data_IF_456960529024
#
_entry.id   IF_456960529024
#
_cell.length_a   1.000
_cell.length_b   1.000
_cell.length_c   1.000
_cell.angle_alpha   90.00
_cell.angle_beta   90.00
_cell.angle_gamma   90.00
#
_symmetry.space_group_name_H-M   'P 1'
#
loop_
_entity.id
_entity.type
_entity.pdbx_description
1 polymer ?
#
# COMPACT_ATOMS: atom_id res chain seq x y z
N UNK A 1 -4.16 -20.10 -32.98
CA UNK A 1 -3.72 -19.67 -31.87
C UNK A 1 -5.07 -18.68 -31.48
N UNK A 2 -6.03 -18.02 -32.01
CA UNK A 2 -7.21 -17.45 -32.34
C UNK A 2 -8.12 -18.26 -31.64
N UNK A 3 -7.90 -19.44 -32.07
CA UNK A 3 -9.22 -20.61 -31.87
C UNK A 3 -9.15 -20.71 -30.61
N UNK A 4 -7.75 -20.62 -29.80
CA UNK A 4 -7.87 -21.47 -28.33
C UNK A 4 -8.58 -20.35 -27.68
N UNK A 5 -7.99 -19.27 -27.78
CA UNK A 5 -8.30 -18.07 -27.28
C UNK A 5 -9.74 -17.55 -27.27
N UNK A 6 -11.15 -17.95 -28.11
CA UNK A 6 -11.69 -18.38 -28.69
C UNK A 6 -12.84 -19.07 -27.72
N UNK A 7 -12.09 -19.98 -27.74
CA UNK A 7 -12.51 -21.59 -27.41
C UNK A 7 -12.66 -21.01 -25.70
N UNK A 8 -11.26 -20.51 -25.28
CA UNK A 8 -11.33 -20.34 -23.89
C UNK A 8 -12.53 -18.96 -23.09
N UNK A 9 -13.04 -17.71 -24.35
CA UNK A 9 -13.86 -16.96 -24.11
C UNK A 9 -15.58 -17.91 -23.92
N UNK A 10 -15.54 -19.14 -25.11
CA UNK A 10 -17.04 -19.62 -25.41
C UNK A 10 -16.91 -20.60 -23.81
N UNK A 11 -15.56 -21.56 -23.35
CA UNK A 11 -16.09 -22.06 -22.04
C UNK A 11 -15.76 -21.16 -20.94
N UNK A 12 -15.26 -20.12 -21.07
CA UNK A 12 -15.47 -19.07 -19.75
C UNK A 12 -16.94 -18.76 -19.78
N UNK A 13 -17.81 -18.58 -20.64
CA UNK A 13 -19.29 -18.64 -20.71
C UNK A 13 -20.55 -19.90 -20.29
N UNK A 14 -20.31 -20.69 -20.48
CA UNK A 14 -20.76 -21.97 -20.19
C UNK A 14 -20.27 -22.81 -18.60
N UNK A 15 -19.23 -21.92 -17.75
CA UNK A 15 -19.13 -21.92 -16.61
C UNK A 15 -20.08 -20.69 -15.16
N UNK A 16 -21.07 -21.96 -14.54
CA UNK A 16 -21.71 -20.71 -13.76
C UNK A 16 -20.50 -19.73 -12.67
N UNK A 17 -21.24 -18.66 -12.76
CA UNK A 17 -20.20 -17.46 -12.17
C UNK A 17 -19.86 -17.64 -10.54
N UNK A 18 -20.81 -18.47 -10.04
CA UNK A 18 -20.52 -18.83 -8.79
C UNK A 18 -19.54 -20.01 -8.52
N UNK A 19 -19.55 -20.86 -9.72
CA UNK A 19 -18.37 -22.10 -9.63
C UNK A 19 -17.10 -21.05 -9.87
N UNK A 20 -17.00 -20.43 -10.94
CA UNK A 20 -15.71 -19.42 -11.27
C UNK A 20 -15.20 -18.65 -10.09
N UNK A 21 -16.34 -18.08 -9.81
CA UNK A 21 -15.90 -17.36 -8.19
C UNK A 21 -15.17 -18.14 -7.15
N UNK A 22 -15.99 -19.35 -7.22
CA UNK A 22 -14.83 -20.36 -5.96
C UNK A 22 -13.79 -20.92 -6.45
N UNK A 23 -13.57 -21.31 -7.56
CA UNK A 23 -11.97 -22.02 -7.86
C UNK A 23 -11.33 -20.22 -7.86
N UNK A 24 -11.36 -19.05 -8.41
CA UNK A 24 -10.71 -17.76 -8.34
C UNK A 24 -10.39 -17.67 -6.68
N UNK A 25 -11.54 -17.67 -6.17
CA UNK A 25 -11.03 -17.50 -4.24
C UNK A 25 -10.10 -18.97 -3.69
N UNK A 26 -10.29 -19.99 -4.20
CA UNK A 26 -9.63 -21.43 -3.70
C UNK A 26 -8.12 -20.97 -4.28
N UNK A 27 -8.27 -20.28 -5.58
CA UNK A 27 -6.37 -20.21 -5.98
C UNK A 27 -6.15 -19.18 -5.21
N UNK A 28 -6.84 -18.21 -4.86
CA UNK A 28 -6.10 -16.61 -4.16
C UNK A 28 -5.28 -17.42 -2.51
N UNK A 29 -6.48 -17.78 -1.99
CA UNK A 29 -6.04 -18.87 -0.76
C UNK A 29 -4.71 -19.45 -1.03
N UNK A 30 -4.71 -20.71 -2.14
CA UNK A 30 -3.93 -21.74 -2.10
C UNK A 30 -2.54 -20.48 -2.42
N UNK A 31 -2.70 -19.14 -3.06
CA UNK A 31 -1.27 -18.53 -2.66
C UNK A 31 -1.46 -17.79 -1.67
N UNK A 32 -1.91 -17.40 -0.83
CA UNK A 32 -1.48 -16.58 0.31
C UNK A 32 -1.17 -17.84 1.30
N UNK A 33 -1.62 -19.23 1.48
CA UNK A 33 -0.80 -19.84 2.44
C UNK A 33 0.49 -20.23 1.57
N UNK A 34 0.70 -20.14 0.11
CA UNK A 34 2.53 -20.29 -0.13
C UNK A 34 3.03 -19.23 0.40
N UNK A 35 2.76 -17.99 0.71
CA UNK A 35 3.72 -16.99 0.83
C UNK A 35 3.65 -17.10 2.53
N UNK A 36 2.71 -17.59 2.55
CA UNK A 36 2.57 -17.29 4.60
C UNK A 36 4.05 -18.68 5.09
N UNK A 37 3.94 -19.65 4.18
CA UNK A 37 4.47 -20.85 4.49
C UNK A 37 5.78 -20.09 3.83
N UNK A 38 6.48 -19.06 3.33
CA UNK A 38 7.63 -18.97 3.23
C UNK A 38 7.83 -18.04 4.69
N UNK A 39 7.09 -16.69 4.81
CA UNK A 39 6.73 -16.14 5.87
C UNK A 39 7.28 -16.42 7.20
N UNK A 40 6.30 -17.84 7.47
CA UNK A 40 6.38 -18.35 9.04
C UNK A 40 7.48 -19.20 9.23
N UNK A 41 8.36 -19.72 8.39
CA UNK A 41 9.90 -20.30 9.26
C UNK A 41 11.10 -18.57 9.14
N UNK A 42 10.99 -18.46 8.06
CA UNK A 42 11.43 -16.57 8.59
C UNK A 42 11.74 -15.88 9.44
N UNK A 43 9.99 -15.77 9.96
CA UNK A 43 9.60 -14.93 11.04
C UNK A 43 10.05 -15.48 12.43
N UNK A 44 10.38 -16.88 12.55
CA UNK A 44 10.38 -17.40 13.59
C UNK A 44 12.40 -17.38 13.78
N UNK A 45 12.58 -17.65 12.71
CA UNK A 45 14.22 -17.53 12.83
C UNK A 45 14.78 -16.55 13.29
N UNK A 46 13.93 -14.97 12.29
CA UNK A 46 14.60 -13.67 13.27
C UNK A 46 14.11 -13.70 14.83
N UNK A 47 13.08 -14.45 15.31
CA UNK A 47 12.83 -13.90 16.47
C UNK A 47 13.85 -14.87 17.26
N UNK A 48 13.99 -16.04 16.43
CA UNK A 48 15.09 -16.81 17.81
C UNK A 48 16.53 -16.16 17.66
N UNK A 49 16.67 -14.76 16.80
CA UNK A 49 17.83 -14.45 16.44
C UNK A 49 19.22 -14.76 15.34
N UNK A 50 18.59 -16.04 14.43
CA UNK A 50 19.11 -16.44 13.24
C UNK A 50 19.69 -15.33 12.41
N UNK A 51 18.52 -14.64 12.43
CA UNK A 51 18.51 -13.39 11.30
C UNK A 51 18.67 -11.95 11.72
N UNK A 52 20.05 -11.89 11.54
CA UNK A 52 20.63 -10.02 12.12
C UNK A 52 19.57 -9.06 11.62
N UNK A 53 19.98 -8.09 12.80
CA UNK A 53 18.68 -7.18 12.30
C UNK A 53 19.44 -5.67 11.31
N UNK A 54 18.82 -5.53 10.31
CA UNK A 54 19.53 -4.50 9.46
C UNK A 54 19.69 -2.91 9.92
N UNK A 55 20.97 -2.74 10.16
CA UNK A 55 21.11 -1.44 11.05
C UNK A 55 21.19 -0.48 9.72
N UNK A 56 20.28 0.50 9.38
CA UNK A 56 19.66 1.33 8.46
C UNK A 56 20.12 2.87 9.27
N UNK A 57 20.89 3.85 8.89
CA UNK A 57 21.15 5.25 9.03
C UNK A 57 20.48 6.29 8.15
N UNK A 58 20.44 7.07 9.09
CA UNK A 58 19.76 8.48 8.49
C UNK A 58 21.04 9.01 7.84
N UNK A 59 20.82 9.77 6.51
CA UNK A 59 22.23 10.68 6.18
C UNK A 59 21.59 12.20 6.39
N UNK A 60 20.47 12.32 6.62
CA UNK A 60 20.06 13.89 6.65
C UNK A 60 19.46 14.07 8.20
N UNK A 61 19.73 14.59 8.84
CA UNK A 61 19.14 15.00 10.12
C UNK A 61 18.03 16.28 9.76
N UNK A 62 17.18 16.28 10.36
CA UNK A 62 16.05 16.25 10.03
C UNK A 62 15.14 17.38 11.34
N UNK A 63 14.92 18.80 10.96
CA UNK A 63 14.50 19.31 11.96
C UNK A 63 13.28 19.33 12.83
N UNK A 64 12.47 18.37 12.01
CA UNK A 64 11.11 17.82 11.99
C UNK A 64 10.88 16.29 12.16
N UNK A 65 9.98 15.86 13.10
CA UNK A 65 9.45 14.67 13.21
C UNK A 65 7.96 14.32 12.48
N UNK A 66 7.15 15.65 11.92
CA UNK A 66 6.77 15.66 10.99
C UNK A 66 6.44 15.58 9.41
N UNK A 67 7.42 14.63 8.87
CA UNK A 67 7.71 14.19 7.56
C UNK A 67 6.83 13.74 7.07
N UNK A 68 5.99 13.95 5.51
CA UNK A 68 5.35 13.37 4.50
C UNK A 68 6.36 12.60 3.51
N UNK A 69 6.87 11.37 3.44
CA UNK A 69 7.47 11.20 2.67
C UNK A 69 6.47 10.83 1.03
N UNK A 70 7.25 10.57 0.08
CA UNK A 70 6.19 10.48 -1.43
C UNK A 70 7.38 10.23 -2.15
N UNK A 71 7.38 8.80 -3.10
CA UNK A 71 8.42 8.48 -4.33
C UNK A 71 7.77 8.41 -5.51
N UNK A 72 8.53 8.84 -6.47
CA UNK A 72 8.44 8.47 -8.25
C UNK A 72 9.53 8.42 -8.24
N UNK A 73 9.92 7.12 -9.24
CA UNK A 73 11.17 6.78 -9.22
C UNK A 73 11.73 7.13 -10.35
N UNK A 74 10.74 7.70 -11.57
CA UNK A 74 10.88 8.78 -12.85
C UNK A 74 11.62 10.24 -12.75
N UNK A 75 11.20 10.77 -11.81
CA UNK A 75 11.71 11.94 -11.70
C UNK A 75 10.34 12.83 -11.58
N UNK A 76 10.53 14.04 -11.37
CA UNK A 76 9.32 14.96 -10.70
C UNK A 76 9.01 16.19 -11.92
N UNK A 77 9.56 15.94 -13.21
CA UNK A 77 9.46 17.15 -14.19
C UNK A 77 7.77 16.83 -14.66
N UNK A 78 7.26 17.63 -14.47
CA UNK A 78 5.64 18.12 -14.81
C UNK A 78 5.37 18.05 -16.19
N UNK A 79 6.52 17.52 -17.42
CA UNK A 79 5.67 17.65 -18.66
C UNK A 79 5.68 15.46 -18.55
N UNK A 80 6.39 15.03 -17.48
CA UNK A 80 6.05 13.48 -17.53
C UNK A 80 5.18 13.01 -16.68
N UNK A 81 4.60 13.96 -15.72
CA UNK A 81 4.25 13.50 -14.97
C UNK A 81 2.83 12.96 -14.94
N UNK A 82 1.99 11.90 -14.58
CA UNK A 82 0.58 11.21 -15.07
C UNK A 82 -0.65 12.37 -14.39
N UNK A 83 -1.42 12.53 -15.22
CA UNK A 83 -1.96 13.86 -14.38
C UNK A 83 -3.00 13.85 -12.82
N UNK A 84 -3.14 12.12 -12.94
CA UNK A 84 -3.37 11.68 -11.72
C UNK A 84 -2.24 11.91 -10.32
N UNK A 85 -1.10 11.97 -10.17
CA UNK A 85 -0.06 12.25 -9.42
C UNK A 85 0.25 13.53 -9.32
N UNK A 86 0.13 14.15 -10.43
CA UNK A 86 0.00 15.39 -9.92
C UNK A 86 -1.24 16.27 -9.54
N UNK A 87 -2.59 15.97 -9.57
CA UNK A 87 -3.51 16.30 -8.57
C UNK A 87 -3.07 15.65 -7.13
N UNK A 88 -2.67 14.71 -6.84
CA UNK A 88 -2.41 13.98 -5.51
C UNK A 88 -1.02 15.19 -5.10
N UNK A 89 -0.27 15.16 -5.73
CA UNK A 89 0.63 15.60 -4.88
C UNK A 89 0.31 17.06 -4.57
N UNK A 90 -0.36 18.15 -5.61
CA UNK A 90 -0.77 19.52 -5.23
C UNK A 90 -1.63 19.11 -3.96
N UNK A 91 -2.65 18.25 -4.03
CA UNK A 91 -3.70 18.06 -2.87
C UNK A 91 -2.49 18.05 -1.48
N UNK A 92 -1.73 17.03 -1.57
CA UNK A 92 -0.55 16.91 -0.63
C UNK A 92 -0.05 18.23 -0.08
N UNK A 93 0.54 18.81 -0.97
CA UNK A 93 1.32 20.51 -0.85
C UNK A 93 0.03 21.19 0.20
N UNK A 94 -1.43 21.20 -0.96
CA UNK A 94 -2.42 22.39 -0.30
C UNK A 94 -2.47 21.69 1.09
N UNK A 95 -3.16 20.17 1.66
CA UNK A 95 -3.11 19.86 3.08
C UNK A 95 -2.09 19.20 4.21
N UNK A 96 -0.74 19.56 3.95
CA UNK A 96 0.09 18.94 4.22
C UNK A 96 0.34 19.36 6.06
N UNK A 97 -0.23 20.93 5.83
CA UNK A 97 -0.39 22.01 7.70
C UNK A 97 1.32 21.49 7.90
N UNK A 98 1.52 21.06 8.91
CA UNK A 98 3.17 21.58 9.58
C UNK A 98 3.74 20.06 8.98
N UNK A 99 3.54 19.66 8.53
CA UNK A 99 4.18 18.37 7.98
C UNK A 99 5.27 18.95 6.65
N UNK A 100 6.83 18.50 6.57
CA UNK A 100 7.41 18.79 5.88
C UNK A 100 7.20 17.70 4.08
N UNK A 101 7.00 17.97 3.39
CA UNK A 101 6.74 17.35 2.43
C UNK A 101 7.79 16.61 1.68
N UNK A 102 8.72 15.49 1.53
CA UNK A 102 9.84 15.36 0.98
C UNK A 102 9.45 13.92 -0.31
N UNK A 103 10.11 14.85 -1.48
CA UNK A 103 9.46 13.53 -2.93
C UNK A 103 11.07 13.38 -3.18
N UNK A 104 10.87 11.60 -3.09
CA UNK A 104 12.34 10.93 -3.76
C UNK A 104 11.94 10.22 -4.89
N UNK A 105 13.34 10.51 -5.91
CA UNK A 105 13.25 9.96 -6.92
C UNK A 105 14.11 8.36 -7.20
N UNK A 106 14.46 7.80 -8.00
CA UNK A 106 15.66 6.73 -8.10
C UNK A 106 17.56 7.46 -8.00
N UNK A 107 17.52 9.29 -7.99
CA UNK A 107 18.32 9.80 -8.23
C UNK A 107 18.49 10.65 -6.56
N UNK A 108 17.52 10.32 -5.84
CA UNK A 108 17.90 11.30 -4.63
C UNK A 108 17.58 10.58 -3.40
N UNK A 109 16.92 9.21 -3.49
CA UNK A 109 16.99 8.03 -2.27
C UNK A 109 18.09 8.28 -1.31
N UNK A 110 19.37 7.97 -2.18
CA UNK A 110 20.76 7.86 -1.68
C UNK A 110 21.15 8.95 -1.12
N UNK A 111 20.48 10.38 -0.90
CA UNK A 111 20.69 11.57 -0.17
C UNK A 111 19.87 11.29 0.95
N UNK A 112 19.49 10.29 1.29
CA UNK A 112 18.63 10.37 2.65
C UNK A 112 18.54 9.25 3.64
N UNK A 113 18.72 7.92 2.65
CA UNK A 113 19.12 7.15 3.42
C UNK A 113 20.22 5.93 2.65
N UNK A 114 21.01 5.17 3.36
CA UNK A 114 22.10 4.19 2.65
C UNK A 114 21.30 3.02 3.03
N UNK A 115 20.59 2.13 1.68
CA UNK A 115 20.67 0.86 1.51
C UNK A 115 21.62 -0.08 1.52
N UNK A 116 21.47 -1.16 2.20
CA UNK A 116 22.13 -2.13 1.84
C UNK A 116 22.66 -2.48 0.28
N UNK A 117 24.18 -2.50 -0.38
CA UNK A 117 24.98 -2.93 -1.91
C UNK A 117 23.72 -3.63 -2.25
N UNK A 118 23.23 -4.96 -1.61
CA UNK A 118 22.77 -5.65 -2.53
C UNK A 118 20.96 -5.33 -3.04
N UNK A 119 20.07 -4.43 -2.62
CA UNK A 119 19.47 -3.61 -2.57
C UNK A 119 19.41 -2.97 -4.12
N UNK A 120 20.55 -2.31 -3.99
CA UNK A 120 21.07 -1.53 -5.15
C UNK A 120 20.92 -2.34 -6.66
N UNK A 121 21.96 -3.46 -6.61
CA UNK A 121 22.37 -4.41 -7.09
C UNK A 121 21.07 -5.27 -7.83
N UNK A 122 20.01 -5.57 -6.81
CA UNK A 122 18.56 -5.72 -7.37
C UNK A 122 17.67 -5.14 -8.17
N UNK A 123 18.54 -3.65 -8.12
CA UNK A 123 17.14 -2.78 -8.99
C UNK A 123 17.40 -3.16 -11.05
N UNK A 124 19.03 -3.96 -10.80
CA UNK A 124 19.15 -4.31 -11.94
C UNK A 124 18.40 -5.25 -12.61
N UNK A 125 17.85 -6.35 -11.63
CA UNK A 125 16.76 -7.58 -12.03
C UNK A 125 15.23 -6.83 -12.18
N UNK A 126 14.70 -7.77 -13.63
CA UNK A 126 13.93 -6.88 -13.93
C UNK A 126 12.36 -7.31 -12.93
N UNK A 127 12.17 -8.56 -12.03
CA UNK A 127 11.62 -8.74 -11.07
C UNK A 127 11.75 -7.81 -10.17
N UNK A 128 12.74 -7.25 -9.73
CA UNK A 128 12.78 -5.88 -7.94
C UNK A 128 11.90 -4.77 -9.14
N UNK A 129 10.35 -4.61 -9.46
CA UNK A 129 10.36 -3.72 -10.07
C UNK A 129 9.89 -2.46 -8.91
N UNK A 130 9.63 -0.88 -9.77
CA UNK A 130 9.83 0.33 -8.88
C UNK A 130 8.93 -0.07 -7.97
N UNK A 131 8.16 -1.25 -8.05
CA UNK A 131 6.70 -1.32 -6.88
C UNK A 131 7.02 -1.70 -5.85
N UNK A 132 8.27 -2.97 -5.55
CA UNK A 132 8.02 -3.78 -5.02
C UNK A 132 9.78 -2.90 -4.02
N UNK A 133 10.22 -2.05 -4.55
CA UNK A 133 11.43 -1.10 -4.28
C UNK A 133 10.76 -0.33 -3.16
N UNK A 134 9.48 -0.03 -3.59
CA UNK A 134 8.78 1.21 -3.04
C UNK A 134 8.27 0.95 -1.98
N UNK A 135 7.87 -0.65 -2.18
CA UNK A 135 7.26 -1.39 -0.78
C UNK A 135 8.59 -1.26 0.28
N UNK A 136 9.81 -1.55 -0.21
CA UNK A 136 11.05 -1.93 0.51
C UNK A 136 11.49 -0.11 1.40
N UNK A 137 11.15 0.54 0.58
CA UNK A 137 12.01 2.00 0.94
C UNK A 137 10.71 2.58 2.03
N UNK A 138 10.03 2.56 1.63
CA UNK A 138 8.76 3.25 2.82
C UNK A 138 9.08 2.57 4.08
N UNK A 139 9.10 2.02 3.93
CA UNK A 139 9.74 0.88 5.54
C UNK A 139 10.70 1.35 5.91
N UNK A 140 11.82 1.45 5.17
CA UNK A 140 13.35 1.67 5.38
C UNK A 140 13.28 2.98 6.25
N UNK A 141 12.54 4.10 5.45
CA UNK A 141 12.74 5.47 5.82
C UNK A 141 11.77 6.17 7.10
N UNK A 142 10.28 4.94 6.99
CA UNK A 142 9.78 4.79 8.72
C UNK A 142 10.80 4.50 9.50
N UNK A 143 11.33 3.32 9.59
CA UNK A 143 11.68 2.58 10.66
C UNK A 143 13.00 3.69 11.06
N UNK A 144 13.82 4.46 10.43
CA UNK A 144 14.52 5.26 10.75
C UNK A 144 14.42 6.65 10.67
N UNK A 145 13.38 7.37 9.78
CA UNK A 145 12.90 8.70 10.30
C UNK A 145 11.17 8.62 10.78
N UNK A 146 10.76 8.15 10.74
CA UNK A 146 9.19 8.18 11.25
C UNK A 146 8.60 8.90 10.39
N UNK A 147 7.55 9.28 10.63
CA UNK A 147 6.49 10.58 9.80
C UNK A 147 5.47 9.61 9.21
N UNK A 148 4.87 10.14 8.23
CA UNK A 148 3.92 9.26 7.40
C UNK A 148 4.79 9.20 5.78
N UNK A 149 4.38 7.71 5.51
CA UNK A 149 4.91 7.98 3.90
C UNK A 149 2.98 7.74 2.83
N UNK A 150 3.01 8.63 2.19
CA UNK A 150 1.88 8.58 1.09
C UNK A 150 2.08 8.25 -0.34
N UNK A 151 1.85 6.91 -1.15
CA UNK A 151 2.19 6.65 -2.57
C UNK A 151 1.79 8.01 -3.06
N UNK A 152 2.39 8.02 -4.77
CA UNK A 152 2.23 9.28 -5.26
C UNK A 152 0.77 9.29 -5.82
N UNK A 153 -0.33 8.25 -5.55
CA UNK A 153 -1.44 8.33 -6.15
C UNK A 153 -2.51 8.38 -4.35
N UNK A 154 -2.17 9.12 -3.61
CA UNK A 154 -2.66 9.59 -2.33
C UNK A 154 -3.34 11.21 -2.61
N UNK A 155 -4.85 11.21 -2.42
CA UNK A 155 -4.84 12.69 -2.69
C UNK A 155 -5.30 12.96 -0.98
N UNK A 156 -5.21 14.04 -0.77
CA UNK A 156 -5.72 14.96 0.38
C UNK A 156 -6.73 15.72 0.34
N UNK A 157 -7.94 15.31 0.89
CA UNK A 157 -9.33 16.26 0.96
C UNK A 157 -9.19 17.36 2.36
N UNK A 158 -8.49 17.26 2.78
CA UNK A 158 -8.31 18.15 4.15
C UNK A 158 -6.93 17.71 4.92
N UNK A 159 -7.08 18.42 6.33
CA UNK A 159 -5.43 17.38 6.57
C UNK A 159 -5.14 16.29 7.61
N UNK A 160 -3.86 15.82 7.02
CA UNK A 160 -3.72 14.59 8.20
C UNK A 160 -4.07 14.60 9.58
N UNK A 161 -5.17 13.36 9.49
CA UNK A 161 -5.10 12.98 11.42
C UNK A 161 -4.55 12.95 12.19
N UNK A 162 -4.21 13.30 13.39
CA UNK A 162 -3.28 13.51 14.08
C UNK A 162 -3.87 12.60 15.07
N UNK A 163 -4.12 12.07 15.06
CA UNK A 163 -4.86 10.76 16.10
C UNK A 163 -3.93 9.25 15.13
N UNK A 164 -3.58 8.98 13.98
CA UNK A 164 -2.66 8.13 13.79
C UNK A 164 -1.15 8.49 13.82
N UNK A 165 -0.86 9.61 13.83
CA UNK A 165 0.13 9.80 14.06
C UNK A 165 0.72 9.57 15.72
N UNK A 166 -0.41 9.39 16.94
CA UNK A 166 -0.41 9.23 18.07
C UNK A 166 0.23 7.50 18.31
N UNK A 167 -0.36 6.56 17.47
CA UNK A 167 -0.16 5.02 17.76
C UNK A 167 2.10 5.00 17.37
N UNK A 168 2.38 4.11 17.50
CA UNK A 168 3.49 3.27 17.39
C UNK A 168 3.62 3.07 15.54
N UNK A 169 2.77 2.62 15.16
CA UNK A 169 2.52 2.75 13.89
C UNK A 169 1.06 2.89 13.86
N UNK A 170 0.28 3.42 12.62
CA UNK A 170 -0.90 3.19 12.08
C UNK A 170 -0.58 2.37 10.18
N UNK A 171 -1.92 1.62 9.95
CA UNK A 171 -2.29 1.22 8.26
C UNK A 171 -3.41 1.38 8.54
N UNK A 172 -4.63 2.03 7.69
CA UNK A 172 -5.66 1.29 7.85
C UNK A 172 -5.53 -0.48 7.38
N UNK A 173 -6.93 -1.24 7.57
CA UNK A 173 -6.97 -2.51 8.01
C UNK A 173 -8.01 -3.12 7.63
N UNK A 174 -8.33 -4.42 7.15
CA UNK A 174 -9.86 -4.97 7.10
C UNK A 174 -10.24 -5.03 8.08
N UNK A 175 -11.80 -4.43 8.00
CA UNK A 175 -12.39 -4.50 9.28
C UNK A 175 -13.66 -5.79 8.81
N UNK A 176 -14.03 -5.90 9.95
CA UNK A 176 -15.01 -7.22 9.93
C UNK A 176 -16.43 -6.64 9.72
N UNK A 177 -16.71 -5.32 10.47
CA UNK A 177 -17.96 -4.20 10.52
C UNK A 177 -18.34 -3.89 9.41
N UNK A 178 -17.35 -4.21 8.41
CA UNK A 178 -18.12 -3.28 6.89
C UNK A 178 -18.69 -4.12 6.40
N UNK A 179 -20.11 -3.69 6.36
CA UNK A 179 -21.53 -4.07 5.48
C UNK A 179 -21.46 -4.72 4.24
N UNK A 180 -20.53 -3.91 3.34
CA UNK A 180 -20.86 -4.12 1.67
C UNK A 180 -19.28 -5.39 1.28
N UNK A 181 -19.21 -6.19 1.96
CA UNK A 181 -18.26 -6.76 1.67
C UNK A 181 -18.16 -7.76 0.47
N UNK A 182 -19.64 -8.02 -0.17
CA UNK A 182 -19.40 -8.55 -1.68
C UNK A 182 -19.55 -7.47 -2.39
N UNK A 183 -19.86 -6.41 -2.02
CA UNK A 183 -19.49 -5.39 -3.20
C UNK A 183 -17.71 -5.60 -3.39
N UNK A 184 -17.24 -5.48 -2.01
CA UNK A 184 -15.44 -4.68 -2.01
C UNK A 184 -15.16 -6.19 -2.30
N UNK A 185 -15.31 -7.57 -2.32
CA UNK A 185 -14.88 -8.54 -2.92
C UNK A 185 -14.92 -8.66 -4.81
N UNK A 186 -16.41 -7.92 -4.88
CA UNK A 186 -16.65 -7.91 -6.40
C UNK A 186 -15.78 -6.71 -7.19
N UNK A 187 -15.12 -5.41 -6.40
CA UNK A 187 -13.98 -4.19 -6.97
C UNK A 187 -13.04 -5.05 -7.15
N UNK A 188 -12.42 -6.07 -6.13
CA UNK A 188 -11.19 -6.38 -6.32
C UNK A 188 -11.00 -7.60 -5.17
N UNK A 189 -11.17 -9.02 -6.38
CA UNK A 189 -10.85 -10.59 -5.15
C UNK A 189 -9.53 -10.33 -4.36
N UNK A 190 -8.87 -9.87 -5.33
CA UNK A 190 -7.06 -10.36 -4.72
C UNK A 190 -7.10 -9.47 -3.89
N UNK A 191 -7.82 -8.38 -3.52
CA UNK A 191 -7.18 -7.49 -2.20
C UNK A 191 -8.41 -7.36 -0.92
N UNK A 192 -9.54 -7.50 -1.32
CA UNK A 192 -10.58 -7.29 -1.04
C UNK A 192 -11.24 -9.14 -0.25
N UNK A 193 -11.16 -9.28 0.96
CA UNK A 193 -11.98 -10.75 1.47
C UNK A 193 -12.19 -11.02 2.73
N UNK A 194 -12.94 -11.40 3.04
CA UNK A 194 -13.42 -11.44 4.59
C UNK A 194 -13.53 -13.24 5.01
N UNK A 195 -12.77 -13.68 4.44
CA UNK A 195 -12.36 -15.07 4.61
C UNK A 195 -11.44 -15.38 5.96
N UNK A 196 -11.47 -16.27 6.85
CA UNK A 196 -10.51 -16.45 7.88
C UNK A 196 -9.25 -16.47 7.63
N UNK A 197 -9.19 -17.17 6.50
CA UNK A 197 -8.16 -18.02 5.50
C UNK A 197 -7.09 -16.64 4.38
N UNK A 198 -8.05 -15.88 4.62
CA UNK A 198 -7.62 -14.65 3.65
C UNK A 198 -6.65 -13.36 4.17
N UNK A 199 -5.18 -13.47 3.98
CA UNK A 199 -3.68 -12.83 4.37
C UNK A 199 -4.11 -11.20 4.33
N UNK A 200 -4.11 -10.68 2.75
CA UNK A 200 -4.23 -9.59 2.43
C UNK A 200 -5.35 -8.25 3.11
N UNK A 201 -4.63 -8.32 4.10
CA UNK A 201 -5.72 -6.78 5.28
C UNK A 201 -5.18 -6.10 5.47
N UNK A 202 -4.56 -5.44 4.80
CA UNK A 202 -3.34 -4.35 5.31
C UNK A 202 -3.83 -3.05 4.11
N UNK A 203 -3.64 -2.16 4.19
CA UNK A 203 -3.42 -1.25 2.99
C UNK A 203 -2.15 -0.15 3.43
N UNK A 204 -0.71 -0.96 2.77
CA UNK A 204 0.44 -0.13 2.57
C UNK A 204 1.18 1.05 1.98
N UNK A 205 0.09 1.87 1.37
CA UNK A 205 -0.01 2.91 0.64
C UNK A 205 -0.09 4.28 1.34
N UNK A 206 -0.24 4.03 2.49
CA UNK A 206 -0.67 4.84 3.83
C UNK A 206 0.05 4.58 5.21
N UNK A 207 0.99 5.18 5.29
CA UNK A 207 1.35 4.56 6.62
C UNK A 207 2.05 5.57 7.72
N UNK A 208 1.49 5.72 8.98
CA UNK A 208 2.33 6.38 9.78
C UNK A 208 3.15 5.56 11.03
N UNK A 209 4.26 6.24 11.23
CA UNK A 209 4.82 5.24 12.07
C UNK A 209 6.18 6.15 12.89
N UNK A 210 6.26 6.35 14.27
CA UNK A 210 7.13 6.51 14.90
C UNK A 210 8.78 6.28 14.83
N UNK A 211 9.48 6.83 15.00
CA UNK A 211 10.71 6.13 14.26
C UNK A 211 11.00 4.92 15.54
N UNK A 212 12.02 4.10 15.19
CA UNK A 212 11.61 2.84 15.56
C UNK A 212 10.95 1.77 16.34
N UNK A 213 9.81 2.35 15.53
CA UNK A 213 8.51 1.37 16.02
C UNK A 213 9.05 0.23 15.62
N UNK A 214 8.12 -1.28 16.06
CA UNK A 214 8.65 -2.56 16.65
C UNK A 214 8.42 -2.81 15.04
N UNK A 215 6.94 -3.04 14.99
CA UNK A 215 6.32 -3.64 13.93
C UNK A 215 6.77 -2.83 12.62
N UNK A 216 7.12 -1.93 12.33
CA UNK A 216 8.09 -1.27 10.78
C UNK A 216 9.64 -1.67 10.85
N UNK A 217 9.92 -1.84 11.83
CA UNK A 217 11.07 -2.40 12.03
C UNK A 217 11.71 -3.88 12.38
N UNK A 218 10.08 -4.41 12.58
CA UNK A 218 10.94 -6.29 12.26
C UNK A 218 10.20 -6.30 10.23
N UNK A 219 9.36 -5.21 10.00
CA UNK A 219 8.74 -5.76 8.59
C UNK A 219 10.16 -5.33 7.69
N UNK A 220 11.07 -3.79 8.08
CA UNK A 220 11.83 -3.90 7.48
C UNK A 220 13.07 -5.01 7.38
N UNK A 221 13.67 -5.11 8.39
CA UNK A 221 14.39 -6.08 8.68
C UNK A 221 14.35 -7.92 7.81
N UNK A 222 12.68 -7.80 7.70
CA UNK A 222 12.00 -9.31 6.66
C UNK A 222 12.08 -9.07 5.74
N UNK A 223 12.09 -7.58 5.08
CA UNK A 223 11.97 -7.48 3.93
C UNK A 223 13.63 -7.43 3.41
N UNK A 224 14.18 -6.62 4.01
CA UNK A 224 15.27 -6.30 3.43
C UNK A 224 16.19 -8.00 3.83
N UNK A 225 16.02 -8.80 4.33
CA UNK A 225 16.30 -10.31 4.27
C UNK A 225 16.15 -11.12 3.54
N UNK A 226 14.53 -10.89 3.08
CA UNK A 226 13.93 -11.21 1.17
C UNK A 226 14.53 -11.15 0.30
N UNK A 227 14.88 -9.45 -0.10
CA UNK A 227 15.74 -9.11 -1.02
C UNK A 227 17.10 -9.38 -1.26
N UNK A 228 17.31 -9.84 0.17
CA UNK A 228 19.17 -10.33 0.43
C UNK A 228 19.35 -11.89 -0.37
N UNK A 229 18.01 -12.84 -0.15
CA UNK A 229 18.09 -14.22 0.20
C UNK A 229 17.49 -14.71 -1.18
N UNK A 230 16.46 -13.94 -1.87
CA UNK A 230 15.17 -14.21 -3.02
C UNK A 230 15.64 -13.30 -4.50
N UNK A 231 15.44 -13.29 -5.34
CA UNK A 231 15.23 -12.74 -6.80
C UNK A 231 14.23 -12.29 -7.51
N UNK A 232 12.76 -13.01 -6.65
CA UNK A 232 11.24 -12.72 -7.35
C UNK A 232 10.36 -13.17 -5.98
N UNK A 233 9.14 -12.07 -6.26
CA UNK A 233 8.39 -12.38 -5.17
C UNK A 233 7.53 -13.77 -5.85
N UNK A 234 6.69 -14.38 -4.79
CA UNK A 234 6.09 -15.33 -5.01
C UNK A 234 4.09 -15.10 -5.08
N UNK A 235 4.15 -13.41 -4.97
CA UNK A 235 2.98 -13.02 -4.97
C UNK A 235 3.20 -11.23 -4.98
N UNK A 236 2.22 -10.71 -5.41
CA UNK A 236 2.65 -9.51 -5.58
C UNK A 236 2.50 -8.90 -3.77
N UNK A 237 1.04 -9.27 -3.98
CA UNK A 237 0.75 -9.52 -1.82
C UNK A 237 1.50 -9.81 -1.05
N UNK A 238 2.86 -10.17 -0.98
CA UNK A 238 4.02 -10.62 0.15
C UNK A 238 3.88 -10.29 1.00
N UNK A 239 4.27 -8.75 0.82
CA UNK A 239 4.13 -7.67 1.86
C UNK A 239 3.23 -7.85 3.05
N UNK A 240 2.12 -7.53 2.46
CA UNK A 240 0.57 -7.90 2.99
C UNK A 240 0.15 -9.19 3.49
N UNK A 241 0.66 -10.23 3.32
CA UNK A 241 1.09 -11.36 3.66
C UNK A 241 2.07 -11.39 5.03
N UNK A 242 3.15 -10.88 4.64
CA UNK A 242 3.99 -10.75 5.57
C UNK A 242 3.70 -10.02 6.91
N UNK A 243 2.81 -8.68 6.53
CA UNK A 243 2.05 -7.59 8.25
C UNK A 243 1.23 -8.98 8.95
N UNK A 244 0.45 -9.36 8.14
CA UNK A 244 -0.72 -10.33 8.72
C UNK A 244 -0.10 -11.39 9.18
N UNK A 245 0.54 -12.11 9.22
CA UNK A 245 1.91 -13.24 9.30
C UNK A 245 2.21 -12.47 10.94
N UNK A 246 2.90 -11.47 10.59
CA UNK A 246 3.35 -11.07 11.77
C UNK A 246 2.71 -10.10 12.81
N UNK A 247 1.53 -9.31 12.47
CA UNK A 247 0.66 -8.80 13.63
C UNK A 247 -0.38 -9.82 14.18
N UNK A 248 -0.84 -10.35 13.77
CA UNK A 248 -2.06 -11.66 13.54
C UNK A 248 -1.22 -13.06 14.52
N UNK A 249 -0.27 -12.93 15.21
CA UNK A 249 0.51 -14.29 15.50
C UNK A 249 1.29 -13.39 16.84
N UNK A 250 2.96 -13.00 16.30
CA UNK A 250 4.44 -12.19 16.82
C UNK A 250 3.97 -10.98 17.37
N UNK A 251 3.71 -10.26 17.52
CA UNK A 251 2.90 -8.96 17.21
C UNK A 251 1.80 -8.56 17.76
N UNK A 252 0.86 -9.14 17.82
CA UNK A 252 -0.79 -9.01 18.40
C UNK A 252 -1.01 -8.26 19.48
N UNK A 253 -0.04 -7.64 20.14
CA UNK A 253 -0.26 -6.86 21.47
C UNK A 253 0.23 -5.43 20.87
N UNK A 254 1.03 -5.44 19.53
CA UNK A 254 2.02 -4.16 19.03
C UNK A 254 0.89 -3.78 18.07
N UNK A 255 -0.26 -4.31 17.72
CA UNK A 255 -0.75 -4.32 16.60
C UNK A 255 -1.61 -2.55 16.63
N UNK A 256 -1.87 -1.87 15.91
CA UNK A 256 -2.63 -0.14 16.14
C UNK A 256 -3.98 -0.75 15.66
N UNK A 257 -5.13 0.20 16.30
CA UNK A 257 -6.39 0.11 16.49
C UNK A 257 -6.69 -0.12 14.22
N UNK A 258 -7.91 -1.28 14.91
CA UNK A 258 -8.32 -1.58 13.16
C UNK A 258 -9.06 -0.38 12.58
N UNK A 259 -8.81 0.27 11.33
CA UNK A 259 -9.77 1.33 11.02
C UNK A 259 -10.03 0.86 8.90
N UNK A 260 -11.16 0.75 9.18
CA UNK A 260 -11.60 0.07 8.10
C UNK A 260 -10.34 0.62 6.23
N UNK A 261 -9.97 -0.30 6.05
CA UNK A 261 -9.08 -0.22 4.69
C UNK A 261 -9.82 -0.05 3.32
N UNK A 262 -11.00 -0.38 3.58
CA UNK A 262 -12.30 0.18 2.33
C UNK A 262 -12.19 1.62 1.94
N UNK A 263 -12.29 2.45 3.28
CA UNK A 263 -12.33 3.52 3.15
C UNK A 263 -11.49 4.73 2.54
N UNK A 264 -10.54 4.58 2.43
CA UNK A 264 -9.57 5.73 1.32
C UNK A 264 -9.88 4.87 -0.04
N UNK A 265 -10.49 3.93 -0.33
CA UNK A 265 -10.36 3.13 -1.74
C UNK A 265 -12.15 3.79 -2.38
N UNK A 266 -13.19 4.47 -1.48
CA UNK A 266 -14.13 4.67 -1.63
C UNK A 266 -14.63 5.92 -2.86
N UNK A 267 -13.50 6.71 -2.88
CA UNK A 267 -13.55 8.32 -3.66
C UNK A 267 -13.41 7.46 -4.67
N UNK A 268 -12.19 6.75 -5.49
CA UNK A 268 -11.75 6.21 -6.69
C UNK A 268 -12.87 5.14 -7.19
N UNK A 269 -13.45 4.16 -6.28
CA UNK A 269 -14.23 3.49 -6.71
C UNK A 269 -15.38 4.07 -7.13
N UNK A 270 -16.33 5.23 -6.75
CA UNK A 270 -16.74 6.07 -7.13
C UNK A 270 -16.69 6.83 -8.75
N UNK A 271 -15.65 7.20 -8.67
CA UNK A 271 -15.02 7.75 -10.06
C UNK A 271 -14.94 6.99 -11.13
N UNK A 272 -14.93 5.51 -10.99
CA UNK A 272 -14.70 4.30 -11.60
C UNK A 272 -15.61 3.50 -11.88
N UNK A 273 -16.37 3.60 -11.12
CA UNK A 273 -17.58 2.50 -11.26
C UNK A 273 -19.26 3.18 -10.49
N UNK A 274 -19.66 2.35 -10.39
CA UNK A 274 -21.36 2.43 -9.45
C UNK A 274 -20.97 2.18 -7.65
N UNK A 275 -20.61 3.46 -6.91
CA UNK A 275 -20.64 2.86 -5.41
C UNK A 275 -21.50 3.99 -4.64
N UNK A 276 -22.94 3.49 -4.91
CA UNK A 276 -24.00 4.37 -4.61
C UNK A 276 -24.11 4.61 -3.25
N UNK A 277 -23.79 3.64 -2.52
CA UNK A 277 -24.04 3.39 -1.02
C UNK A 277 -24.26 4.61 -0.38
N UNK A 278 -23.11 5.81 -0.57
CA UNK A 278 -22.64 6.75 0.42
C UNK A 278 -22.59 7.95 -0.72
N UNK A 279 -22.61 8.86 -0.61
CA UNK A 279 -22.95 10.26 -1.72
C UNK A 279 -21.58 10.50 -1.05
N UNK A 280 -20.87 11.39 -2.15
CA UNK A 280 -18.91 12.11 -2.08
C UNK A 280 -19.23 12.94 -0.94
N UNK A 281 -19.98 13.48 -0.58
CA UNK A 281 -19.85 14.25 0.89
C UNK A 281 -20.10 13.45 2.28
N UNK A 282 -20.58 12.86 2.20
CA UNK A 282 -20.73 11.81 3.59
C UNK A 282 -18.94 10.82 2.91
N UNK A 283 -18.38 10.26 1.58
CA UNK A 283 -16.79 9.97 1.75
C UNK A 283 -16.03 10.90 2.04
N UNK A 284 -16.07 12.41 2.01
CA UNK A 284 -14.86 12.90 2.12
C UNK A 284 -15.25 13.15 3.81
N UNK A 285 -16.13 12.81 4.41
CA UNK A 285 -15.99 13.27 5.69
C UNK A 285 -15.66 11.86 6.47
N UNK A 286 -15.59 10.81 5.99
CA UNK A 286 -15.18 9.57 6.23
C UNK A 286 -13.67 9.70 6.77
N UNK A 287 -13.11 10.08 5.73
CA UNK A 287 -11.55 10.54 5.49
C UNK A 287 -10.93 11.14 5.04
N UNK A 288 -9.91 12.08 5.40
CA UNK A 288 -9.59 13.31 4.41
C UNK A 288 -8.14 12.23 3.61
N UNK A 289 -7.68 10.52 3.72
CA UNK A 289 -6.60 10.50 2.77
C UNK A 289 -7.59 9.29 1.98
N UNK A 290 -7.22 9.75 0.45
CA UNK A 290 -7.83 8.70 -0.59
C UNK A 290 -7.18 8.01 -1.42
N UNK A 291 -7.08 6.70 -1.27
CA UNK A 291 -6.47 6.07 -2.46
C UNK A 291 -6.57 6.17 -4.09
N UNK A 292 -6.42 6.68 -4.72
CA UNK A 292 -6.27 6.91 -6.02
C UNK A 292 -5.54 5.91 -7.06
N UNK A 293 -6.38 5.59 -8.04
CA UNK A 293 -6.09 4.61 -9.52
C UNK A 293 -5.82 5.73 -10.74
N UNK A 294 -5.42 4.96 -11.33
CA UNK A 294 -4.82 5.82 -12.68
C UNK A 294 -6.67 5.69 -13.22
N UNK A 295 -7.00 7.28 -13.94
CA UNK A 295 -7.72 7.72 -14.89
C UNK A 295 -8.10 7.76 -15.98
N UNK A 296 -8.87 7.15 -16.66
CA UNK A 296 -8.47 8.36 -18.57
C UNK A 296 -9.28 9.58 -18.09
N UNK A 297 -8.92 10.46 -19.20
CA UNK A 297 -9.37 11.88 -19.23
C UNK A 297 -10.62 12.05 -18.88
N UNK A 298 -11.63 11.29 -18.97
CA UNK A 298 -12.89 11.36 -18.51
C UNK A 298 -12.99 11.56 -16.76
N UNK A 299 -12.15 10.52 -16.69
CA UNK A 299 -12.25 10.28 -15.02
C UNK A 299 -11.55 11.40 -14.20
N UNK A 300 -10.47 11.81 -15.05
CA UNK A 300 -9.90 12.55 -14.30
C UNK A 300 -10.27 14.12 -14.24
N UNK A 301 -11.28 14.64 -15.22
CA UNK A 301 -12.32 15.53 -15.24
C UNK A 301 -13.53 15.63 -14.16
N UNK A 302 -13.85 14.15 -14.02
CA UNK A 302 -14.85 14.10 -12.79
C UNK A 302 -14.42 14.12 -11.74
N UNK A 303 -13.00 13.37 -11.73
CA UNK A 303 -12.58 14.02 -10.54
C UNK A 303 -12.25 15.21 -9.80
N UNK A 304 -11.76 16.04 -10.76
CA UNK A 304 -11.49 17.77 -10.46
C UNK A 304 -12.75 18.24 -10.66
N UNK A 305 -13.97 17.95 -11.13
CA UNK A 305 -15.45 18.53 -10.83
C UNK A 305 -16.01 18.35 -9.48
N UNK A 306 -15.40 17.26 -9.17
CA UNK A 306 -16.10 16.58 -7.80
C UNK A 306 -14.71 17.87 -6.31
N UNK A 307 -13.84 17.59 -7.01
CA UNK A 307 -12.56 18.37 -5.94
C UNK A 307 -13.20 20.12 -5.61
N UNK A 308 -13.42 20.25 -6.99
CA UNK A 308 -14.16 22.14 -6.88
C UNK A 308 -15.54 21.79 -6.32
N UNK A 309 -16.34 21.53 -6.87
CA UNK A 309 -17.77 20.90 -5.99
C UNK A 309 -17.91 21.09 -4.44
N UNK A 310 -16.21 20.83 -3.84
CA UNK A 310 -16.61 20.61 -2.64
C UNK A 310 -15.53 21.09 -1.73
N UNK A 311 -15.22 22.45 -2.93
CA UNK A 311 -13.67 23.49 -2.25
C UNK A 311 -12.44 22.82 -1.51
N UNK A 312 -12.09 21.12 -2.27
CA UNK A 312 -11.08 20.99 -2.65
C UNK A 312 -9.92 21.34 -3.01
N UNK A 313 -9.88 21.85 -3.74
CA UNK A 313 -9.12 22.43 -5.19
C UNK A 313 -9.71 23.76 -5.54
#
# INVERSE_FOLDING_TARGET
MLRKIELKKAVKGLIPMKLWNARRTASIIKQHKNVAAFWTPVIEAYYNGEIESYSLKPKKELDTQKVIWQYWGQGMDNVSLPGIVQICFDSVDRNKGAYRVIRLTDKTVSEYIDLPDFVWRKRENAQFTRTLFSDLLRIALLSVYGGVWLDATILLTGPLPDTYGKYDFFMFQRSDEEKNKRYWEGVYAYYFGWRTDFKVKVLNSIIFARKDSVVISSLKDLLLYFWETQDSVPDYFFFQILFNELVTKRLSDRNCPVINDCIPHIIQTKINGKYDDISFDEALKLTNIHKMAYFDDAGIMRLKMILKQHGKV
#
